data_IF_317332944591
#
_entry.id   IF_317332944591
#
_cell.length_a   1.000
_cell.length_b   1.000
_cell.length_c   1.000
_cell.angle_alpha   90.00
_cell.angle_beta   90.00
_cell.angle_gamma   90.00
#
_symmetry.space_group_name_H-M   'P 1'
#
loop_
_entity.id
_entity.type
_entity.pdbx_description
1 polymer ?
#
# COMPACT_ATOMS: atom_id res chain seq x y z
N UNK A 1 -48.79 -3.52 1.45
CA UNK A 1 -48.26 -2.22 0.61
C UNK A 1 -46.94 -1.86 1.64
N UNK A 2 -45.92 -2.89 1.86
CA UNK A 2 -45.14 -3.14 0.97
C UNK A 2 -43.74 -1.78 1.01
N UNK A 3 -42.99 -2.25 2.45
CA UNK A 3 -41.82 -1.28 2.55
C UNK A 3 -40.47 -2.53 2.68
N UNK A 4 -40.77 -3.36 3.36
CA UNK A 4 -39.82 -4.44 4.38
C UNK A 4 -39.32 -5.65 3.80
N UNK A 5 -39.86 -6.43 2.85
CA UNK A 5 -39.36 -7.76 2.23
C UNK A 5 -38.07 -7.22 1.58
N UNK A 6 -37.12 -6.37 1.81
CA UNK A 6 -35.83 -6.13 0.90
C UNK A 6 -34.60 -5.92 1.64
N UNK A 7 -34.85 -5.80 3.10
CA UNK A 7 -33.42 -5.14 3.91
C UNK A 7 -33.21 -7.02 3.65
N UNK A 8 -31.92 -6.90 3.15
CA UNK A 8 -30.95 -7.97 3.68
C UNK A 8 -30.75 -7.84 4.95
N UNK A 9 -30.98 -9.08 5.80
CA UNK A 9 -31.31 -8.77 7.34
C UNK A 9 -29.20 -8.73 7.33
N UNK A 10 -29.57 -8.63 8.42
CA UNK A 10 -28.64 -8.00 9.42
C UNK A 10 -27.04 -8.85 8.70
N UNK A 11 -27.65 -9.86 8.88
CA UNK A 11 -26.61 -11.20 8.46
C UNK A 11 -26.00 -10.72 6.93
N UNK A 12 -26.60 -10.29 6.02
CA UNK A 12 -26.12 -10.02 4.52
C UNK A 12 -25.75 -8.85 4.78
N UNK A 13 -25.52 -7.78 5.47
CA UNK A 13 -24.65 -6.66 5.84
C UNK A 13 -23.24 -7.19 6.04
N UNK A 14 -23.45 -7.99 6.87
CA UNK A 14 -21.98 -8.47 7.90
C UNK A 14 -21.08 -9.14 7.04
N UNK A 15 -22.13 -10.11 6.06
CA UNK A 15 -21.40 -11.04 5.18
C UNK A 15 -20.85 -10.27 4.07
N UNK A 16 -21.50 -9.47 3.25
CA UNK A 16 -20.92 -7.88 2.84
C UNK A 16 -19.50 -7.58 3.12
N UNK A 17 -19.44 -6.61 4.44
CA UNK A 17 -18.38 -6.32 5.15
C UNK A 17 -17.69 -7.09 5.08
N UNK A 18 -17.55 -8.28 5.77
CA UNK A 18 -16.55 -9.73 5.99
C UNK A 18 -15.96 -9.82 4.60
N UNK A 19 -16.58 -9.95 3.32
CA UNK A 19 -16.12 -9.84 1.52
C UNK A 19 -15.33 -8.85 1.12
N UNK A 20 -15.64 -7.78 1.58
CA UNK A 20 -15.04 -6.51 1.65
C UNK A 20 -13.76 -6.43 2.58
N UNK A 21 -13.80 -6.79 3.49
CA UNK A 21 -12.37 -6.54 4.37
C UNK A 21 -11.63 -7.87 3.71
N UNK A 22 -11.83 -8.76 3.58
CA UNK A 22 -10.84 -9.82 2.68
C UNK A 22 -10.22 -9.17 1.07
N UNK A 23 -11.32 -8.79 0.41
CA UNK A 23 -10.73 -7.75 -0.92
C UNK A 23 -9.04 -7.15 -0.05
N UNK A 24 -9.64 -6.36 0.79
CA UNK A 24 -9.02 -5.20 1.28
C UNK A 24 -7.84 -5.94 1.50
N UNK A 25 -8.07 -6.65 2.42
CA UNK A 25 -6.86 -7.40 2.76
C UNK A 25 -5.78 -8.05 1.85
N UNK A 26 -6.40 -9.40 1.08
CA UNK A 26 -5.83 -9.59 -0.31
C UNK A 26 -5.19 -8.71 -1.03
N UNK A 27 -5.73 -6.98 -1.69
CA UNK A 27 -4.99 -6.62 -2.12
C UNK A 27 -4.07 -5.64 -1.45
N UNK A 28 -4.37 -5.10 -0.14
CA UNK A 28 -2.95 -4.84 0.59
C UNK A 28 -1.62 -5.95 0.55
N UNK A 29 -1.80 -7.18 1.32
CA UNK A 29 -1.39 -8.47 0.50
C UNK A 29 -0.63 -8.35 -0.76
N UNK A 30 -0.93 -8.07 -1.48
CA UNK A 30 -0.70 -8.22 -3.13
C UNK A 30 0.11 -7.23 -3.62
N UNK A 31 -0.38 -6.16 -2.66
CA UNK A 31 0.63 -5.08 -2.97
C UNK A 31 2.35 -4.95 -2.13
N UNK A 32 1.94 -4.94 -0.85
CA UNK A 32 3.13 -5.45 0.06
C UNK A 32 4.00 -7.25 -0.39
N UNK A 33 3.70 -7.63 -1.25
CA UNK A 33 4.36 -8.65 -1.89
C UNK A 33 4.56 -8.76 -3.63
N UNK A 34 4.26 -7.45 -3.98
CA UNK A 34 4.52 -7.21 -5.40
C UNK A 34 5.51 -5.98 -5.22
N UNK A 35 5.22 -4.96 -3.78
CA UNK A 35 6.03 -3.70 -3.60
C UNK A 35 6.36 -3.47 -2.12
N UNK A 36 7.41 -4.65 -2.01
CA UNK A 36 8.38 -4.65 -0.22
C UNK A 36 7.82 -2.51 -0.23
N UNK A 37 7.22 -2.83 0.84
CA UNK A 37 7.43 -1.18 1.52
C UNK A 37 8.65 -0.23 1.23
N UNK A 38 7.81 0.94 0.72
CA UNK A 38 8.97 2.02 0.83
C UNK A 38 10.38 2.06 1.79
N UNK A 39 9.55 1.87 3.20
CA UNK A 39 9.72 1.73 4.42
C UNK A 39 11.22 0.78 4.65
N UNK A 40 10.72 -0.19 3.77
CA UNK A 40 11.75 -1.20 4.10
C UNK A 40 13.02 -1.37 2.75
N UNK A 41 12.50 -0.87 1.32
CA UNK A 41 13.88 -0.31 0.58
C UNK A 41 14.02 1.02 1.19
N UNK A 42 13.83 1.68 1.67
CA UNK A 42 14.71 2.86 2.42
C UNK A 42 15.69 2.72 3.60
N UNK A 43 15.54 1.72 4.33
CA UNK A 43 16.26 1.11 5.28
C UNK A 43 17.02 -0.18 5.00
N UNK A 44 17.09 -0.95 3.76
CA UNK A 44 18.02 -1.75 3.18
C UNK A 44 19.03 -1.01 2.45
N UNK A 45 19.00 0.72 1.86
CA UNK A 45 19.49 1.21 0.87
C UNK A 45 20.57 2.12 2.09
N UNK A 46 20.08 2.48 3.12
CA UNK A 46 21.07 2.74 4.58
C UNK A 46 21.93 1.96 5.00
N UNK A 47 21.18 0.67 4.74
CA UNK A 47 22.04 -0.69 5.31
C UNK A 47 22.96 -0.77 4.39
N UNK A 48 23.06 -0.96 3.04
CA UNK A 48 24.24 -0.96 2.26
C UNK A 48 25.12 -0.39 1.69
N UNK A 49 24.50 1.34 2.11
CA UNK A 49 25.38 2.06 1.95
C UNK A 49 26.46 2.28 3.22
N UNK A 50 25.74 2.08 4.56
CA UNK A 50 26.89 1.88 5.64
C UNK A 50 27.77 0.59 5.47
N UNK A 51 27.31 -0.42 4.95
CA UNK A 51 28.08 -1.70 4.81
C UNK A 51 29.40 -1.04 3.52
N UNK A 52 29.42 0.19 2.78
CA UNK A 52 30.38 0.48 1.48
C UNK A 52 29.67 -0.26 0.36
N UNK A 53 29.26 -0.99 0.28
CA UNK A 53 28.54 -1.75 -0.96
C UNK A 53 28.09 -1.21 -2.05
N UNK A 54 27.09 0.27 -1.54
CA UNK A 54 26.68 1.45 -2.49
C UNK A 54 27.43 2.71 -2.11
N UNK A 55 27.85 2.83 -3.75
CA UNK A 55 28.60 4.76 -3.83
C UNK A 55 27.28 5.64 -3.31
N UNK A 56 27.37 6.72 -2.87
CA UNK A 56 27.10 7.64 -2.15
C UNK A 56 26.41 8.64 -3.15
N UNK A 57 26.94 8.89 -4.51
CA UNK A 57 25.78 9.34 -5.98
C UNK A 57 25.10 8.44 -6.08
N UNK A 58 25.19 6.56 -6.04
CA UNK A 58 24.15 5.97 -6.05
C UNK A 58 23.12 5.65 -5.21
N UNK A 59 23.06 6.05 -3.91
CA UNK A 59 22.22 6.42 -2.79
C UNK A 59 21.58 7.40 -3.03
N UNK A 60 22.18 9.00 -3.52
CA UNK A 60 21.46 9.95 -4.20
C UNK A 60 20.29 9.91 -5.02
N UNK A 61 20.79 9.16 -6.37
CA UNK A 61 19.70 9.01 -7.31
C UNK A 61 18.50 8.08 -6.81
N UNK A 62 18.40 6.83 -6.80
CA UNK A 62 18.24 6.41 -6.01
C UNK A 62 16.60 6.78 -5.10
N UNK A 63 17.23 7.95 -4.23
CA UNK A 63 16.40 8.74 -2.88
C UNK A 63 15.53 9.37 -3.50
N UNK A 64 16.23 10.02 -4.69
CA UNK A 64 15.41 11.07 -5.19
C UNK A 64 14.38 10.89 -6.53
N UNK A 65 14.49 9.78 -7.20
CA UNK A 65 13.31 8.27 -7.42
C UNK A 65 12.39 8.12 -6.68
N UNK A 66 12.68 7.74 -5.53
CA UNK A 66 11.70 7.32 -4.23
C UNK A 66 10.96 8.99 -3.75
N UNK A 67 11.82 9.82 -3.55
CA UNK A 67 11.05 11.10 -3.10
C UNK A 67 9.56 11.54 -4.30
N UNK A 68 9.92 11.55 -5.67
CA UNK A 68 9.07 11.95 -6.77
C UNK A 68 8.36 11.10 -6.63
N UNK A 69 8.28 9.69 -6.43
CA UNK A 69 6.94 8.85 -6.24
C UNK A 69 6.27 8.96 -5.50
N UNK A 70 6.46 9.28 -4.29
CA UNK A 70 5.69 9.66 -2.96
C UNK A 70 4.99 10.86 -3.33
N UNK A 71 5.75 12.20 -4.26
CA UNK A 71 5.08 13.16 -4.43
C UNK A 71 3.84 13.46 -5.35
N UNK A 72 3.69 12.26 -6.73
CA UNK A 72 2.72 12.04 -7.23
C UNK A 72 2.02 11.58 -6.88
N UNK A 73 2.24 10.44 -5.77
CA UNK A 73 1.27 10.09 -5.13
C UNK A 73 0.28 10.75 -3.96
N UNK A 74 0.98 11.52 -3.65
CA UNK A 74 0.19 12.85 -2.28
C UNK A 74 -0.46 13.77 -3.18
N UNK A 75 0.04 14.27 -4.67
CA UNK A 75 -0.67 15.14 -5.56
C UNK A 75 -1.79 14.91 -6.69
N UNK A 76 -2.39 13.58 -6.21
CA UNK A 76 -3.27 13.34 -6.44
C UNK A 76 -4.80 12.87 -6.21
N UNK A 77 -4.96 14.23 -4.90
CA UNK A 77 -6.20 14.63 -4.82
C UNK A 77 -6.61 15.31 -5.13
N UNK A 78 -7.86 15.26 -5.71
CA UNK A 78 -8.48 16.65 -6.31
C UNK A 78 -9.54 16.86 -5.09
#
# INVERSE_FOLDING_TARGET
MGLWCTQPGPVGWVVMLAFWITVIVLVLWGLNRLFPDPVDADRLLDARLAAGEIDLETYRVLRSELSDADAVTTKGTP
#
